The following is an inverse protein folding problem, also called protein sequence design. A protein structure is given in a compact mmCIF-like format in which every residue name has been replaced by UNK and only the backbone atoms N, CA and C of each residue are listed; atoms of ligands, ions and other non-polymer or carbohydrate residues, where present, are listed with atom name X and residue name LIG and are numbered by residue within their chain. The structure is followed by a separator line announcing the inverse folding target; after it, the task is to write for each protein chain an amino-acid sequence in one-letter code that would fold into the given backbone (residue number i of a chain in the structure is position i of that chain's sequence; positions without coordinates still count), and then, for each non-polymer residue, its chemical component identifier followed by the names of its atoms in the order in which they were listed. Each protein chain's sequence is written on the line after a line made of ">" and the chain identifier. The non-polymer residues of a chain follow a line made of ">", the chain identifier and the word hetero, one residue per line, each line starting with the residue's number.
data_IF_520478252059
#
_entry.id   IF_520478252059
#
_cell.length_a   1.000
_cell.length_b   1.000
_cell.length_c   1.000
_cell.angle_alpha   90.00
_cell.angle_beta   90.00
_cell.angle_gamma   90.00
#
_symmetry.space_group_name_H-M   'P 1'
#
loop_
_entity.id
_entity.type
_entity.pdbx_description
1 polymer ?
#
# COMPACT_ATOMS: atom_id res chain seq x y z
N UNK A 1 1.23 6.99 -18.49
CA UNK A 1 -0.10 7.26 -17.38
C UNK A 1 0.07 5.91 -16.21
N UNK A 2 0.12 6.50 -15.39
CA UNK A 2 0.34 6.06 -13.83
C UNK A 2 -1.18 5.69 -13.96
N UNK A 3 -1.45 4.18 -13.86
CA UNK A 3 -2.55 3.80 -12.98
C UNK A 3 -2.75 4.16 -11.41
N UNK A 4 -3.69 4.98 -11.41
CA UNK A 4 -4.39 5.19 -10.00
C UNK A 4 -4.35 4.26 -9.45
N UNK A 5 -3.49 4.30 -8.06
CA UNK A 5 -3.84 3.07 -6.99
C UNK A 5 -5.38 3.00 -6.38
N UNK A 6 -5.93 1.72 -6.72
CA UNK A 6 -7.49 1.65 -6.04
C UNK A 6 -7.47 0.98 -4.76
N UNK A 7 -7.98 1.51 -3.53
CA UNK A 7 -7.99 0.77 -2.03
C UNK A 7 -9.47 0.87 -1.98
N UNK A 8 -9.77 -0.35 -1.49
CA UNK A 8 -11.19 -0.45 -1.00
C UNK A 8 -11.18 -1.44 0.34
N UNK A 9 -11.82 -0.98 0.98
CA UNK A 9 -12.45 -1.51 1.78
C UNK A 9 -12.83 -2.86 2.20
N UNK A 10 -12.29 -3.57 3.18
CA UNK A 10 -12.72 -5.22 3.32
C UNK A 10 -13.72 -5.28 4.00
N UNK A 11 -14.44 -6.45 3.88
CA UNK A 11 -16.07 -6.40 4.26
C UNK A 11 -16.31 -7.61 5.00
N UNK A 12 -14.81 -8.38 4.99
CA UNK A 12 -14.83 -9.61 6.32
C UNK A 12 -15.20 -9.05 7.98
N UNK A 13 -15.74 -9.19 8.66
CA UNK A 13 -16.43 -8.58 10.03
C UNK A 13 -15.08 -8.21 10.65
N UNK A 14 -14.17 -9.33 11.20
CA UNK A 14 -12.70 -9.36 11.71
C UNK A 14 -12.30 -7.91 10.83
N UNK A 15 -12.01 -8.06 9.60
CA UNK A 15 -11.07 -7.07 9.15
C UNK A 15 -11.91 -5.55 8.86
N UNK A 16 -12.96 -5.33 9.25
CA UNK A 16 -14.09 -4.45 9.17
C UNK A 16 -13.89 -3.55 10.86
N UNK A 17 -13.81 -4.36 11.89
CA UNK A 17 -13.26 -3.81 12.96
C UNK A 17 -12.25 -3.25 13.01
N UNK A 18 -11.19 -3.98 11.99
CA UNK A 18 -9.53 -3.52 12.18
C UNK A 18 -9.76 -2.07 11.14
N UNK A 19 -10.59 -1.62 10.37
CA UNK A 19 -10.41 -1.17 9.54
C UNK A 19 -11.45 0.38 10.23
N UNK A 20 -12.56 0.12 11.03
CA UNK A 20 -13.17 1.07 11.96
C UNK A 20 -12.22 1.67 12.67
N UNK A 21 -11.58 0.87 13.58
CA UNK A 21 -10.64 1.34 14.77
C UNK A 21 -9.56 2.11 14.69
N UNK A 22 -9.52 2.07 13.11
CA UNK A 22 -8.16 2.86 12.35
C UNK A 22 -8.38 3.83 11.74
N UNK A 23 -9.67 4.11 11.04
CA UNK A 23 -9.74 4.83 10.27
C UNK A 23 -11.62 5.35 10.46
N UNK A 24 -12.27 5.18 11.68
CA UNK A 24 -13.29 5.93 12.15
C UNK A 24 -13.06 7.12 12.66
N UNK A 25 -13.29 8.21 12.06
CA UNK A 25 -13.26 9.64 12.25
C UNK A 25 -12.28 10.63 11.63
N UNK A 26 -11.14 9.42 10.71
CA UNK A 26 -10.41 10.24 9.43
C UNK A 26 -11.24 10.49 8.43
N UNK A 27 -11.09 11.49 7.76
CA UNK A 27 -10.98 12.06 6.56
C UNK A 27 -10.59 11.14 5.37
N UNK A 28 -11.39 11.11 4.07
CA UNK A 28 -10.66 10.29 3.16
C UNK A 28 -9.30 10.27 2.79
N UNK A 29 -9.12 11.98 2.45
CA UNK A 29 -7.42 12.55 2.60
C UNK A 29 -6.52 12.08 3.93
N UNK A 30 -6.90 11.73 4.69
CA UNK A 30 -6.01 11.55 5.63
C UNK A 30 -6.12 9.56 5.39
N UNK A 31 -6.96 9.00 4.86
CA UNK A 31 -6.92 7.74 4.95
C UNK A 31 -5.62 7.50 3.58
N UNK A 32 -6.02 8.26 2.74
CA UNK A 32 -5.26 8.13 1.91
C UNK A 32 -3.84 8.49 1.83
N UNK A 33 -3.51 9.31 3.11
CA UNK A 33 -2.08 9.84 3.35
C UNK A 33 -1.24 8.85 4.65
N UNK A 34 -2.33 8.15 5.29
CA UNK A 34 -1.97 6.34 5.95
C UNK A 34 -1.58 5.33 4.74
N UNK A 35 -1.92 5.16 4.19
CA UNK A 35 -2.23 4.08 2.86
C UNK A 35 -0.31 4.71 2.06
N UNK A 36 -0.84 5.83 1.61
CA UNK A 36 0.58 6.32 0.86
C UNK A 36 1.87 6.35 1.33
N UNK A 37 1.74 6.49 3.03
CA UNK A 37 2.85 6.60 3.55
C UNK A 37 3.45 4.77 4.08
N UNK A 38 2.68 4.13 3.97
CA UNK A 38 2.81 2.47 4.29
C UNK A 38 3.38 2.22 3.03
N UNK A 39 3.02 2.67 2.08
CA UNK A 39 3.33 2.24 0.15
C UNK A 39 4.54 3.06 0.08
N UNK A 40 4.89 4.12 0.48
CA UNK A 40 6.36 4.46 0.21
C UNK A 40 7.22 4.45 0.93
N UNK A 41 7.05 3.60 2.20
CA UNK A 41 8.06 3.03 3.44
C UNK A 41 8.60 1.52 2.60
N UNK A 42 7.28 0.84 1.57
CA UNK A 42 7.64 -0.68 1.10
C UNK A 42 8.73 0.19 -0.10
N UNK A 43 8.18 1.17 -0.82
CA UNK A 43 8.92 1.17 -2.20
C UNK A 43 10.83 2.18 -1.60
N UNK A 44 10.27 2.44 -0.58
CA UNK A 44 11.93 2.97 -0.28
C UNK A 44 13.25 1.92 0.63
N UNK A 45 12.05 0.69 1.57
CA UNK A 45 12.97 -0.70 1.64
C UNK A 45 13.09 -0.93 0.06
N UNK A 46 12.94 -1.76 -0.69
CA UNK A 46 12.94 -2.05 -1.70
C UNK A 46 13.83 -1.54 -2.69
N UNK A 47 13.81 0.04 -2.95
CA UNK A 47 14.92 0.64 -3.29
C UNK A 47 16.20 0.57 -2.86
N UNK A 48 16.19 0.22 -1.58
CA UNK A 48 17.43 0.14 -0.32
C UNK A 48 18.27 -0.95 -0.83
N UNK A 49 17.26 -1.89 -1.49
CA UNK A 49 18.46 -3.78 -1.91
C UNK A 49 18.71 -3.47 -2.98
N UNK A 50 17.80 -2.85 -4.07
CA UNK A 50 18.11 -3.00 -5.56
C UNK A 50 18.86 -1.87 -6.22
N UNK A 51 19.48 -2.28 -7.18
CA UNK A 51 20.35 -1.17 -7.87
C UNK A 51 19.56 -0.47 -9.35
N UNK A 52 19.92 0.60 -9.70
CA UNK A 52 19.09 1.64 -10.25
C UNK A 52 18.76 1.18 -11.64
N UNK A 53 20.02 0.23 -12.51
CA UNK A 53 19.46 -0.85 -13.08
C UNK A 53 18.32 -1.72 -13.58
N UNK A 54 18.39 -2.25 -12.02
CA UNK A 54 17.61 -3.28 -11.86
C UNK A 54 16.03 -2.88 -11.83
N UNK A 55 15.91 -1.81 -11.40
CA UNK A 55 14.29 -0.59 -11.53
C UNK A 55 14.12 -0.66 -12.87
N UNK A 56 15.31 0.19 -13.18
CA UNK A 56 15.37 0.44 -14.86
C UNK A 56 14.50 -0.43 -16.20
N UNK A 57 14.93 -1.49 -15.85
CA UNK A 57 14.98 -2.56 -17.06
C UNK A 57 13.38 -3.03 -16.48
N UNK A 58 12.68 -3.47 -15.40
CA UNK A 58 11.68 -4.00 -15.20
C UNK A 58 10.77 -3.15 -14.11
N UNK A 59 10.01 -1.76 -14.76
CA UNK A 59 9.10 -1.00 -13.82
C UNK A 59 7.74 -1.79 -13.20
N UNK A 60 7.33 -2.78 -14.48
CA UNK A 60 5.82 -3.18 -13.94
C UNK A 60 6.36 -4.37 -12.94
N UNK A 61 7.11 -5.05 -13.06
CA UNK A 61 7.97 -6.26 -12.37
C UNK A 61 7.99 -5.53 -10.66
N UNK A 62 8.56 -4.40 -10.56
CA UNK A 62 9.11 -3.33 -9.80
C UNK A 62 7.92 -3.16 -8.84
N UNK A 63 6.88 -2.57 -9.75
CA UNK A 63 5.57 -2.26 -9.00
C UNK A 63 4.49 -3.27 -8.67
N UNK A 64 4.86 -4.44 -8.72
CA UNK A 64 3.72 -5.70 -8.65
C UNK A 64 4.95 -6.50 -7.19
N UNK A 65 6.05 -6.56 -7.49
CA UNK A 65 6.95 -6.35 -5.84
C UNK A 65 6.60 -5.67 -4.84
N UNK A 66 6.29 -4.69 -4.85
CA UNK A 66 6.10 -3.51 -4.23
C UNK A 66 4.94 -3.89 -3.68
N UNK A 67 3.72 -4.00 -4.15
CA UNK A 67 2.72 -3.98 -3.95
C UNK A 67 2.44 -5.90 -3.32
N UNK A 68 3.20 -6.73 -3.88
CA UNK A 68 2.94 -8.34 -3.30
C UNK A 68 4.07 -7.97 -1.49
N UNK A 69 4.61 -7.00 -1.56
CA UNK A 69 5.28 -6.71 0.25
C UNK A 69 4.63 -5.71 0.60
N UNK A 70 3.16 -4.84 -0.12
CA UNK A 70 2.56 -4.09 1.10
C UNK A 70 1.41 -5.14 1.33
N UNK A 71 0.64 -5.50 0.51
CA UNK A 71 -0.57 -6.62 0.44
C UNK A 71 -0.71 -6.97 2.06
N UNK A 72 -0.08 -7.51 2.59
CA UNK A 72 -0.13 -8.01 4.48
C UNK A 72 -0.09 -6.65 4.76
N UNK A 73 0.73 -5.47 4.64
CA UNK A 73 0.41 -4.72 5.65
C UNK A 73 -0.76 -4.27 5.97
N UNK A 74 -0.95 -3.94 3.93
CA UNK A 74 -2.25 -2.92 3.88
C UNK A 74 -3.60 -3.78 4.20
N UNK A 75 -3.48 -5.15 4.10
CA UNK A 75 -4.73 -6.33 4.85
C UNK A 75 -4.86 -5.73 6.45
N UNK A 76 -3.92 -5.74 7.00
CA UNK A 76 -3.85 -5.49 8.46
C UNK A 76 -4.71 -3.88 8.81
N UNK A 77 -4.49 -3.38 7.83
CA UNK A 77 -5.35 -2.32 7.96
C UNK A 77 -7.02 -2.40 7.72
N UNK A 78 -7.22 -3.54 7.15
CA UNK A 78 -9.08 -3.92 6.95
C UNK A 78 -9.44 -3.18 5.37
N UNK A 79 -8.54 -3.09 4.55
CA UNK A 79 -7.89 -2.34 3.11
C UNK A 79 -7.48 -3.06 2.08
#
# INVERSE_FOLDING_TARGET
>A
MQKPLKIKVMTDHDLLAMACEQFLGKSVPEIKGVVLQTLEGHLRSILGTLTVEQIYQDRDKFAQLVREVAAPDVGRMGI
#
